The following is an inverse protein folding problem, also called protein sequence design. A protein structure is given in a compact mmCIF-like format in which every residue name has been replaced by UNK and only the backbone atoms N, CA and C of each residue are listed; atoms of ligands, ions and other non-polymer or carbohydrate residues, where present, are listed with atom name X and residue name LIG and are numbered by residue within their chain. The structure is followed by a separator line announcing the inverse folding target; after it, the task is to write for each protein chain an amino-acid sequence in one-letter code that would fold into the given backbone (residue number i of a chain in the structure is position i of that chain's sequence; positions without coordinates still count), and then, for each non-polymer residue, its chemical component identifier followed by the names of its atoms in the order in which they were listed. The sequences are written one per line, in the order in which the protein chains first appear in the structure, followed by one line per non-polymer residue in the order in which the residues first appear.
data_IF_158555087178
#
_entry.id   IF_158555087178
#
_cell.length_a   1.000
_cell.length_b   1.000
_cell.length_c   1.000
_cell.angle_alpha   90.00
_cell.angle_beta   90.00
_cell.angle_gamma   90.00
#
_symmetry.space_group_name_H-M   'P 1'
#
loop_
_entity.id
_entity.type
_entity.pdbx_description
1 polymer ?
#
# COMPACT_ATOMS: atom_id res chain seq x y z
N UNK A 1 -6.44 46.20 52.14
CA UNK A 1 -6.71 46.74 51.08
C UNK A 1 -5.49 46.83 50.17
N UNK A 2 -5.83 45.61 48.94
CA UNK A 2 -4.70 45.89 47.90
C UNK A 2 -4.08 45.38 47.45
N UNK A 3 -3.92 44.00 47.17
CA UNK A 3 -2.77 43.26 46.69
C UNK A 3 -3.17 42.55 45.16
N UNK A 4 -2.60 43.67 44.26
CA UNK A 4 -2.67 43.58 42.77
C UNK A 4 -1.48 42.44 42.76
N UNK A 5 -0.98 41.70 41.81
CA UNK A 5 -0.34 41.16 40.90
C UNK A 5 -0.91 39.37 40.15
N UNK A 6 -2.08 40.10 39.06
CA UNK A 6 -2.09 38.81 37.90
C UNK A 6 -0.71 39.25 36.94
N UNK A 7 -0.02 37.64 36.95
CA UNK A 7 0.81 37.71 35.55
C UNK A 7 0.46 36.31 35.09
N UNK A 8 -0.80 35.85 34.68
CA UNK A 8 -0.60 34.66 33.59
C UNK A 8 0.35 34.31 33.33
N UNK A 9 0.54 33.17 33.87
CA UNK A 9 1.28 31.89 33.65
C UNK A 9 0.83 30.98 31.81
N UNK A 10 1.15 31.48 31.06
CA UNK A 10 1.35 30.45 29.55
C UNK A 10 1.32 29.19 29.49
N UNK A 11 0.46 28.05 29.61
CA UNK A 11 0.26 26.95 29.40
C UNK A 11 0.53 26.92 28.26
N UNK A 12 1.88 26.75 27.51
CA UNK A 12 1.61 26.35 26.19
C UNK A 12 1.89 24.54 26.27
N UNK A 13 0.80 23.99 26.04
CA UNK A 13 0.82 22.91 25.89
C UNK A 13 1.06 22.20 24.34
N UNK A 14 2.78 22.34 24.19
CA UNK A 14 3.38 21.72 22.82
C UNK A 14 2.73 20.06 23.14
N UNK A 15 1.71 19.80 22.19
CA UNK A 15 1.43 18.59 21.74
C UNK A 15 2.41 17.66 20.82
N UNK A 16 3.64 17.71 21.46
CA UNK A 16 3.96 16.91 20.98
C UNK A 16 3.23 15.71 20.52
N UNK A 17 2.98 15.39 19.47
CA UNK A 17 2.26 14.09 18.73
C UNK A 17 3.83 13.32 18.09
N UNK A 18 3.98 12.53 19.48
CA UNK A 18 5.12 11.70 18.81
C UNK A 18 4.47 10.79 17.43
N UNK A 19 5.03 11.19 16.15
CA UNK A 19 4.80 10.14 15.25
C UNK A 19 5.26 8.31 15.88
N UNK A 20 4.17 7.87 16.28
CA UNK A 20 4.46 6.06 16.23
C UNK A 20 4.67 5.40 14.72
N UNK A 21 5.30 5.45 14.65
CA UNK A 21 6.24 4.69 13.74
C UNK A 21 5.24 3.83 13.26
N UNK A 22 4.37 3.03 12.41
CA UNK A 22 3.38 3.05 12.46
C UNK A 22 4.20 1.14 11.74
N UNK A 23 4.48 0.15 12.91
CA UNK A 23 5.29 -0.76 12.15
C UNK A 23 4.46 -1.81 11.71
N UNK A 24 2.99 -1.79 11.79
CA UNK A 24 1.71 -2.62 10.79
C UNK A 24 1.65 -2.13 9.61
N UNK A 25 1.06 -3.20 8.76
CA UNK A 25 0.18 -2.71 7.71
C UNK A 25 -0.99 -2.21 7.56
N UNK A 26 -1.72 -1.01 7.47
CA UNK A 26 -2.68 -0.43 7.72
C UNK A 26 -3.68 -1.07 6.19
N UNK A 27 -4.78 -2.38 7.11
CA UNK A 27 -5.15 -2.67 6.30
C UNK A 27 -6.61 -1.85 5.93
N UNK A 28 -7.08 -1.06 6.19
CA UNK A 28 -8.23 -0.03 6.08
C UNK A 28 -7.41 1.35 5.88
N UNK A 29 -6.93 2.12 4.96
CA UNK A 29 -6.21 3.11 4.66
C UNK A 29 -7.64 3.98 4.72
N UNK A 30 -7.71 5.21 5.11
CA UNK A 30 -8.22 6.15 4.68
C UNK A 30 -8.24 6.29 3.11
N UNK A 31 -7.44 6.32 2.51
CA UNK A 31 -7.75 6.52 1.25
C UNK A 31 -8.22 5.56 0.49
N UNK A 32 -8.07 3.96 0.85
CA UNK A 32 -8.90 2.97 0.13
C UNK A 32 -10.47 3.23 0.57
N UNK A 33 -10.79 3.85 2.01
CA UNK A 33 -11.90 4.01 2.33
C UNK A 33 -12.71 4.81 1.78
N UNK A 34 -12.09 5.97 1.15
CA UNK A 34 -12.62 6.84 0.19
C UNK A 34 -13.02 6.65 -1.29
N UNK A 35 -12.12 5.88 -1.19
CA UNK A 35 -11.66 5.38 -2.82
C UNK A 35 -13.30 4.47 -2.84
N UNK A 36 -13.53 3.36 -1.63
CA UNK A 36 -14.77 2.84 -1.69
C UNK A 36 -16.27 3.50 -1.81
N UNK A 37 -16.25 4.39 -1.09
CA UNK A 37 -17.18 4.98 -0.54
C UNK A 37 -17.91 5.75 -1.85
N UNK A 38 -16.59 6.32 -3.13
CA UNK A 38 -17.23 7.01 -4.17
C UNK A 38 -17.60 6.39 -5.23
N UNK A 39 -17.26 4.64 -5.08
CA UNK A 39 -17.73 4.25 -5.71
C UNK A 39 -18.96 3.49 -5.46
N UNK A 40 -19.70 3.24 -4.42
CA UNK A 40 -21.02 3.17 -4.06
C UNK A 40 -20.95 2.23 -2.84
N UNK A 41 -19.79 1.73 -2.53
CA UNK A 41 -19.69 0.85 -1.04
C UNK A 41 -18.93 1.60 0.01
N UNK A 42 -20.09 1.65 0.43
CA UNK A 42 -20.34 2.41 2.20
C UNK A 42 -20.08 1.03 3.05
N UNK A 43 -20.56 0.02 2.88
CA UNK A 43 -20.51 -0.87 4.10
C UNK A 43 -19.16 -1.29 3.88
N UNK A 44 -18.27 -1.48 4.80
CA UNK A 44 -16.86 -1.86 4.70
C UNK A 44 -17.31 -3.00 5.13
N UNK A 45 -18.52 -3.28 5.88
CA UNK A 45 -18.48 -4.83 6.68
C UNK A 45 -18.37 -5.92 5.47
N UNK A 46 -19.35 -5.72 4.47
CA UNK A 46 -19.14 -6.53 3.00
C UNK A 46 -17.66 -6.92 2.21
N UNK A 47 -16.52 -6.03 3.14
CA UNK A 47 -15.00 -6.45 2.58
C UNK A 47 -14.80 -7.34 3.43
N UNK A 48 -14.33 -9.43 3.07
CA UNK A 48 -13.89 -10.10 3.64
C UNK A 48 -12.39 -10.22 3.20
N UNK A 49 -11.59 -10.89 4.27
CA UNK A 49 -10.32 -10.75 3.90
C UNK A 49 -10.73 -12.54 3.62
N UNK A 50 -9.75 -12.65 2.06
CA UNK A 50 -9.45 -14.08 1.32
C UNK A 50 -8.49 -15.30 2.16
N UNK A 51 -8.79 -15.88 2.95
CA UNK A 51 -8.19 -17.04 3.38
C UNK A 51 -7.87 -17.62 2.44
N UNK A 52 -6.51 -18.01 2.13
CA UNK A 52 -6.24 -18.87 1.05
C UNK A 52 -5.12 -20.05 1.48
N UNK A 53 -5.53 -21.18 1.19
CA UNK A 53 -5.06 -22.36 1.71
C UNK A 53 -3.77 -22.46 0.48
N UNK A 54 -4.07 -22.10 -0.60
CA UNK A 54 -3.00 -21.92 -1.96
C UNK A 54 -1.78 -21.15 -1.06
N UNK A 55 -2.41 -19.94 -0.58
CA UNK A 55 -1.26 -19.28 -0.24
C UNK A 55 -0.66 -19.26 1.18
N UNK A 56 -0.84 -20.14 1.66
CA UNK A 56 -0.32 -20.93 2.86
C UNK A 56 1.38 -21.06 2.58
N UNK A 57 1.11 -22.00 1.68
CA UNK A 57 2.89 -22.21 1.26
C UNK A 57 3.16 -20.97 0.51
N UNK A 58 2.67 -19.59 0.09
CA UNK A 58 3.68 -18.46 -0.07
C UNK A 58 3.35 -17.34 1.03
N UNK A 59 2.75 -17.87 2.19
CA UNK A 59 2.66 -16.77 3.42
C UNK A 59 4.08 -16.19 3.88
N UNK A 60 4.94 -17.12 3.23
CA UNK A 60 6.07 -16.67 4.20
C UNK A 60 7.01 -15.41 2.88
N UNK A 61 5.92 -15.32 2.01
CA UNK A 61 6.49 -14.41 0.71
C UNK A 61 5.48 -13.03 0.67
N UNK A 62 4.11 -13.45 1.47
CA UNK A 62 2.96 -12.79 0.95
C UNK A 62 3.28 -11.06 2.36
N UNK A 63 3.80 -10.45 1.57
CA UNK A 63 3.77 -9.06 3.48
C UNK A 63 2.37 -8.09 2.70
N UNK A 64 1.41 -8.95 2.66
CA UNK A 64 0.01 -8.53 2.78
C UNK A 64 -1.20 -8.78 2.29
N UNK A 65 -2.57 -9.14 2.54
CA UNK A 65 -3.55 -9.68 2.40
C UNK A 65 -4.62 -9.30 1.24
N UNK A 66 -5.38 -10.30 0.93
CA UNK A 66 -6.56 -10.26 -0.34
C UNK A 66 -7.46 -9.93 0.62
N UNK A 67 -8.72 -9.36 -0.04
CA UNK A 67 -10.18 -9.07 0.01
C UNK A 67 -10.71 -9.36 -0.40
N UNK A 68 -12.39 -9.60 -0.64
CA UNK A 68 -13.13 -9.79 -1.58
C UNK A 68 -14.52 -8.95 -0.85
N UNK A 69 -15.30 -8.23 -1.98
CA UNK A 69 -15.89 -7.67 -1.85
C UNK A 69 -17.25 -8.10 -2.10
N UNK A 70 -17.90 -8.23 -1.00
CA UNK A 70 -19.79 -9.01 -1.34
C UNK A 70 -20.43 -8.07 -1.15
N UNK A 71 -20.66 -7.50 -2.04
CA UNK A 71 -21.87 -6.36 -1.99
C UNK A 71 -22.89 -6.87 -3.28
N UNK A 72 -23.89 -6.84 -2.72
CA UNK A 72 -25.27 -7.07 -3.93
C UNK A 72 -25.48 -5.82 -4.79
N UNK A 73 -24.65 -4.98 -4.70
CA UNK A 73 -24.90 -3.57 -5.59
C UNK A 73 -23.84 -4.01 -7.25
N UNK A 74 -24.15 -3.42 -7.98
CA UNK A 74 -23.02 -3.76 -9.26
C UNK A 74 -22.02 -2.26 -8.76
N UNK A 75 -20.74 -3.20 -8.24
CA UNK A 75 -19.59 -2.78 -8.13
C UNK A 75 -18.84 -2.76 -9.27
N UNK A 76 -17.72 -1.80 -9.39
CA UNK A 76 -17.16 -2.04 -10.46
C UNK A 76 -15.60 -2.81 -9.60
N UNK A 77 -15.75 -2.59 -8.59
CA UNK A 77 -14.58 -3.41 -7.91
C UNK A 77 -14.80 -4.56 -7.06
N UNK A 78 -14.22 -6.15 -7.29
CA UNK A 78 -14.88 -6.94 -6.68
C UNK A 78 -13.43 -7.39 -5.58
N UNK A 79 -12.40 -7.61 -5.91
CA UNK A 79 -10.88 -7.83 -4.89
C UNK A 79 -10.20 -6.56 -4.81
N UNK A 80 -9.99 -6.91 -3.63
CA UNK A 80 -9.10 -6.13 -3.11
C UNK A 80 -7.36 -6.44 -2.55
N UNK A 81 -6.53 -6.23 -2.99
CA UNK A 81 -4.99 -6.80 -2.19
C UNK A 81 -4.68 -4.90 -1.53
N UNK A 82 -3.83 -5.02 -0.50
CA UNK A 82 -3.29 -4.40 0.66
C UNK A 82 -2.07 -4.92 1.36
N UNK A 83 -1.15 -4.39 1.16
CA UNK A 83 0.21 -4.51 1.58
C UNK A 83 1.55 -3.65 1.46
N UNK A 84 2.67 -4.50 1.69
CA UNK A 84 3.44 -3.19 1.72
C UNK A 84 5.08 -3.97 0.91
N UNK A 85 5.53 -3.57 0.00
CA UNK A 85 7.03 -3.42 -0.79
C UNK A 85 8.12 -2.72 0.07
N UNK A 86 9.01 -3.77 0.28
CA UNK A 86 10.35 -2.91 0.79
C UNK A 86 11.23 -2.60 -0.48
N UNK A 87 11.30 -1.35 0.00
CA UNK A 87 12.56 -0.32 -0.74
C UNK A 87 13.93 -0.47 -0.12
N UNK A 88 14.89 -1.20 -1.16
CA UNK A 88 16.40 -1.03 -0.31
C UNK A 88 16.49 0.35 -0.09
N UNK A 89 17.33 0.73 0.52
CA UNK A 89 18.32 2.02 0.72
C UNK A 89 19.41 2.12 -0.95
N UNK A 90 20.03 3.26 -1.05
CA UNK A 90 20.69 3.84 -2.34
C UNK A 90 21.93 3.53 -1.46
N UNK A 91 22.83 2.09 -1.88
CA UNK A 91 23.59 2.04 -0.91
C UNK A 91 23.83 0.09 -1.14
N UNK A 92 22.90 -0.35 -1.42
CA UNK A 92 22.69 -2.39 -1.84
C UNK A 92 22.33 -2.52 -0.63
N UNK A 93 21.37 -3.56 -1.08
CA UNK A 93 20.85 -4.68 0.25
C UNK A 93 21.76 -5.64 0.60
N UNK A 94 23.38 -5.71 0.55
CA UNK A 94 24.15 -6.57 1.08
C UNK A 94 24.62 -6.40 2.30
N UNK A 95 24.02 -5.56 2.96
CA UNK A 95 24.48 -5.72 4.41
C UNK A 95 23.43 -6.89 5.21
N UNK A 96 24.00 -8.16 5.58
CA UNK A 96 23.36 -8.97 6.24
C UNK A 96 23.49 -8.62 7.88
N UNK A 97 22.42 -8.10 7.42
CA UNK A 97 21.88 -8.11 8.90
C UNK A 97 21.27 -9.12 9.37
N UNK A 98 21.28 -9.91 9.99
CA UNK A 98 21.21 -11.22 11.25
C UNK A 98 19.51 -10.61 11.51
N UNK A 99 18.71 -11.78 11.26
CA UNK A 99 17.88 -11.68 11.69
C UNK A 99 17.20 -11.25 13.22
N UNK A 100 17.18 -10.10 13.23
CA UNK A 100 15.98 -9.55 14.40
C UNK A 100 15.91 -8.19 14.35
N UNK A 101 16.03 -7.28 13.27
CA UNK A 101 15.52 -5.84 13.35
C UNK A 101 14.46 -5.71 12.44
N UNK A 102 13.07 -5.81 12.71
CA UNK A 102 12.17 -6.02 11.70
C UNK A 102 11.83 -4.41 10.91
N UNK A 103 12.70 -3.30 11.98
CA UNK A 103 12.32 -2.20 11.51
C UNK A 103 13.27 -0.66 10.92
N UNK A 104 14.33 -1.78 9.90
CA UNK A 104 15.36 -1.07 9.45
C UNK A 104 15.19 -1.03 7.60
N UNK A 105 14.55 -1.81 7.22
CA UNK A 105 13.69 -1.73 5.81
C UNK A 105 13.18 -1.05 5.45
N UNK A 106 13.36 0.42 4.84
CA UNK A 106 12.34 1.23 3.90
C UNK A 106 11.53 0.57 3.27
N UNK A 107 9.85 1.06 3.38
CA UNK A 107 9.02 0.39 2.61
C UNK A 107 7.92 1.17 2.56
N UNK A 108 7.47 0.85 1.69
CA UNK A 108 5.92 1.57 1.16
C UNK A 108 4.61 0.90 1.34
N UNK A 109 3.64 1.36 1.65
CA UNK A 109 2.19 0.18 2.07
C UNK A 109 1.19 1.01 0.73
N UNK A 110 0.94 0.39 -0.06
CA UNK A 110 -0.19 -0.16 -0.82
C UNK A 110 -1.36 -0.78 -0.94
N UNK A 111 -2.37 -0.18 -2.14
CA UNK A 111 -3.55 -1.11 -2.52
C UNK A 111 -3.84 -1.28 -3.88
N UNK A 112 -4.31 -2.57 -4.68
CA UNK A 112 -5.12 -2.44 -5.86
C UNK A 112 -6.52 -3.23 -5.48
N UNK A 113 -7.13 -2.18 -6.56
CA UNK A 113 -8.66 -2.72 -6.76
C UNK A 113 -8.36 -3.36 -7.92
N UNK A 114 -9.12 -4.47 -7.73
CA UNK A 114 -9.61 -4.93 -9.36
C UNK A 114 -10.84 -5.32 -9.57
N UNK A 115 -11.26 -5.29 -10.32
CA UNK A 115 -12.60 -5.85 -10.91
C UNK A 115 -13.16 -7.36 -10.91
N UNK A 116 -14.25 -7.72 -11.50
CA UNK A 116 -14.36 -9.03 -11.36
C UNK A 116 -13.67 -10.33 -11.94
N UNK A 117 -13.13 -9.69 -13.10
CA UNK A 117 -12.54 -10.04 -14.08
C UNK A 117 -10.86 -10.32 -13.63
N UNK A 118 -10.64 -9.92 -12.65
CA UNK A 118 -9.18 -9.76 -11.36
C UNK A 118 -8.87 -8.92 -12.42
N UNK A 119 -8.56 -7.85 -13.04
CA UNK A 119 -8.28 -6.75 -14.13
C UNK A 119 -7.99 -5.67 -12.79
N UNK A 120 -6.62 -4.97 -12.85
CA UNK A 120 -6.69 -4.10 -12.05
C UNK A 120 -7.22 -2.86 -12.58
N UNK A 121 -8.05 -1.76 -11.56
CA UNK A 121 -8.77 -1.09 -12.26
C UNK A 121 -7.93 0.39 -11.50
N UNK A 122 -7.09 0.21 -10.06
CA UNK A 122 -6.44 1.07 -9.15
C UNK A 122 -5.84 0.72 -8.72
N UNK A 123 -4.04 1.87 -8.30
CA UNK A 123 -2.83 1.19 -7.49
C UNK A 123 -2.96 2.39 -6.82
N UNK A 124 -3.09 2.67 -5.14
CA UNK A 124 -2.56 3.54 -4.87
C UNK A 124 -1.68 3.07 -3.84
N UNK A 125 -0.54 3.74 -3.75
CA UNK A 125 0.18 3.94 -2.73
C UNK A 125 -0.58 4.93 -1.48
N UNK A 126 -0.46 4.73 -0.49
CA UNK A 126 -0.93 5.21 1.30
C UNK A 126 -0.09 5.97 2.08
N UNK A 127 0.79 5.18 2.27
CA UNK A 127 2.00 4.85 3.38
C UNK A 127 3.90 4.87 2.44
N UNK A 128 4.28 6.38 2.42
CA UNK A 128 5.71 5.89 1.91
C UNK A 128 6.59 6.26 3.14
N UNK A 129 7.23 5.10 3.15
CA UNK A 129 8.95 5.52 4.00
C UNK A 129 10.10 4.80 4.03
N UNK A 130 10.14 5.56 3.13
CA UNK A 130 11.40 5.45 2.37
C UNK A 130 11.78 6.61 2.05
N UNK A 131 13.64 6.88 1.78
CA UNK A 131 14.32 8.36 2.00
C UNK A 131 14.28 8.65 0.33
N UNK A 132 14.08 7.64 -0.57
CA UNK A 132 14.02 7.82 -1.89
C UNK A 132 12.98 7.73 -2.59
N UNK A 133 12.32 7.76 -3.91
CA UNK A 133 11.62 7.05 -4.90
C UNK A 133 10.14 7.43 -4.65
N UNK A 134 9.69 8.67 -3.97
CA UNK A 134 8.11 8.48 -3.47
C UNK A 134 7.14 9.18 -4.75
N UNK A 135 8.61 9.53 -5.88
CA UNK A 135 8.20 9.58 -7.17
C UNK A 135 6.74 8.54 -7.82
N UNK A 136 7.32 7.30 -7.28
CA UNK A 136 6.37 6.07 -7.80
C UNK A 136 4.56 6.41 -6.64
N UNK A 137 4.48 7.04 -6.23
CA UNK A 137 2.45 7.47 -5.34
C UNK A 137 2.17 8.39 -6.14
N UNK A 138 2.63 8.70 -7.62
CA UNK A 138 2.45 10.13 -8.29
C UNK A 138 1.20 9.22 -9.19
N UNK A 139 0.07 9.40 -8.59
CA UNK A 139 -1.33 9.17 -9.30
C UNK A 139 -1.20 9.17 -10.68
N UNK A 140 -0.36 9.65 -11.53
CA UNK A 140 -0.45 9.83 -13.03
C UNK A 140 0.27 8.38 -13.35
N UNK A 141 1.59 8.44 -12.86
CA UNK A 141 2.48 7.24 -12.82
C UNK A 141 2.01 5.78 -12.57
N UNK A 142 1.00 5.78 -11.74
CA UNK A 142 0.11 4.07 -11.25
C UNK A 142 -0.97 4.21 -12.42
N UNK A 143 -1.28 4.91 -12.98
CA UNK A 143 -2.54 4.37 -14.02
C UNK A 143 -1.85 3.30 -14.76
N UNK A 144 -0.35 2.89 -14.88
CA UNK A 144 0.08 2.69 -15.80
C UNK A 144 -0.39 1.27 -15.91
N UNK A 145 -0.72 0.95 -14.47
CA UNK A 145 -1.30 -0.61 -14.25
C UNK A 145 -2.49 -0.95 -14.39
N UNK A 146 -3.28 0.13 -14.74
CA UNK A 146 -4.80 0.13 -15.12
C UNK A 146 -5.09 -1.21 -16.28
N UNK A 147 -5.85 -2.27 -16.23
CA UNK A 147 -5.66 -3.00 -16.98
C UNK A 147 -5.12 -4.34 -17.02
N UNK A 148 -3.81 -3.75 -16.34
CA UNK A 148 -3.58 -5.18 -16.45
C UNK A 148 -4.00 -6.47 -15.71
N UNK A 149 -4.07 -7.58 -16.14
CA UNK A 149 -4.64 -8.95 -15.51
C UNK A 149 -3.64 -10.14 -15.90
N UNK A 150 -2.48 -9.71 -15.63
CA UNK A 150 -1.61 -11.07 -15.53
C UNK A 150 -1.35 -12.06 -16.87
N UNK A 151 -1.99 -11.51 -18.66
CA UNK A 151 -1.81 -11.86 -19.77
C UNK A 151 -0.71 -11.34 -19.80
N UNK A 152 0.27 -10.17 -20.03
CA UNK A 152 0.97 -9.63 -20.29
C UNK A 152 2.22 -9.43 -18.98
N UNK A 153 3.20 -9.48 -19.13
CA UNK A 153 4.63 -9.07 -18.25
C UNK A 153 4.68 -7.44 -17.96
N UNK A 154 4.78 -7.00 -16.67
CA UNK A 154 4.98 -5.35 -17.01
C UNK A 154 6.42 -5.60 -16.65
N UNK A 155 7.38 -4.52 -17.20
CA UNK A 155 8.05 -4.04 -17.55
C UNK A 155 8.86 -3.36 -17.77
N UNK A 156 9.72 -2.87 -17.20
CA UNK A 156 10.04 -1.37 -16.96
C UNK A 156 10.80 -1.12 -17.94
N UNK A 157 10.56 0.55 -18.21
CA UNK A 157 11.58 0.64 -19.59
C UNK A 157 11.15 0.29 -20.96
N UNK A 158 9.83 -0.97 -21.16
CA UNK A 158 9.10 -1.42 -21.85
C UNK A 158 7.77 -0.57 -22.05
N UNK A 159 6.96 -1.16 -20.94
CA UNK A 159 5.28 -0.62 -20.70
C UNK A 159 5.10 -0.09 -19.72
N UNK A 160 6.00 0.04 -18.81
CA UNK A 160 5.89 0.90 -17.53
C UNK A 160 7.63 1.76 -17.56
N UNK A 161 6.59 3.09 -17.49
CA UNK A 161 7.57 3.74 -17.03
C UNK A 161 8.78 4.02 -16.16
N UNK A 162 10.23 3.81 -16.44
CA UNK A 162 11.39 4.74 -15.90
C UNK A 162 11.08 6.02 -14.95
N UNK A 163 11.62 5.92 -13.93
CA UNK A 163 11.70 7.58 -12.88
C UNK A 163 12.97 7.43 -12.06
N UNK A 164 14.01 8.39 -12.78
CA UNK A 164 15.04 8.98 -12.39
C UNK A 164 15.02 8.69 -10.80
N UNK A 165 16.16 8.48 -10.33
CA UNK A 165 15.94 8.44 -8.75
C UNK A 165 15.41 7.60 -7.60
N UNK A 166 13.96 6.65 -8.70
CA UNK A 166 13.24 5.79 -8.05
C UNK A 166 13.29 4.86 -8.72
N UNK A 167 14.63 4.45 -9.10
CA UNK A 167 14.68 2.78 -10.29
C UNK A 167 14.49 1.91 -9.10
N UNK A 168 14.62 1.66 -7.72
CA UNK A 168 14.65 0.45 -6.38
C UNK A 168 12.77 0.47 -6.30
N UNK A 169 12.53 1.93 -6.35
CA UNK A 169 10.69 1.91 -5.82
C UNK A 169 10.08 1.22 -7.17
N UNK A 170 10.36 1.75 -8.12
CA UNK A 170 9.79 1.23 -9.22
C UNK A 170 9.79 -0.25 -10.33
N UNK A 171 10.91 -0.81 -9.88
CA UNK A 171 11.29 -1.98 -9.78
C UNK A 171 10.12 -2.94 -8.89
N UNK A 172 10.44 -2.91 -7.52
CA UNK A 172 9.80 -3.39 -6.47
C UNK A 172 8.30 -3.47 -6.44
N UNK A 173 7.90 -2.02 -6.79
CA UNK A 173 6.30 -1.96 -7.17
C UNK A 173 5.56 -2.77 -8.03
N UNK A 174 6.42 -2.62 -9.69
CA UNK A 174 5.89 -3.23 -10.65
C UNK A 174 6.00 -4.71 -10.48
N UNK A 175 6.98 -5.05 -10.26
CA UNK A 175 6.97 -7.10 -10.15
C UNK A 175 6.24 -7.46 -8.82
N UNK A 176 6.09 -6.37 -7.97
CA UNK A 176 4.67 -7.13 -6.96
C UNK A 176 3.14 -6.83 -7.20
N UNK A 177 3.31 -6.03 -8.06
CA UNK A 177 1.65 -5.70 -8.52
C UNK A 177 1.43 -6.87 -9.73
N UNK A 178 2.67 -7.40 -10.65
CA UNK A 178 2.47 -8.57 -11.69
C UNK A 178 2.30 -9.61 -10.54
N UNK A 179 3.44 -9.95 -9.78
CA UNK A 179 2.62 -11.16 -9.22
C UNK A 179 1.20 -11.54 -8.33
N UNK A 180 0.97 -10.37 -7.75
CA UNK A 180 -0.29 -10.17 -6.95
C UNK A 180 -1.49 -10.41 -8.45
N UNK A 181 -1.15 -9.67 -9.08
CA UNK A 181 -2.11 -10.30 -10.17
C UNK A 181 -2.29 -11.18 -10.73
N UNK A 182 -0.96 -12.28 -10.88
CA UNK A 182 -0.98 -13.50 -11.13
C UNK A 182 -1.30 -14.20 -10.38
N UNK A 183 -1.14 -14.20 -9.04
CA UNK A 183 -1.49 -14.95 -7.87
C UNK A 183 -3.38 -14.77 -7.71
N UNK A 184 -4.13 -13.92 -7.70
CA UNK A 184 -5.08 -13.93 -7.57
C UNK A 184 -5.97 -14.35 -9.20
N UNK A 185 -5.22 -14.22 -10.36
CA UNK A 185 -5.81 -14.72 -11.43
C UNK A 185 -6.13 -16.16 -11.28
N UNK A 186 -5.00 -17.22 -10.24
CA UNK A 186 -4.99 -18.67 -10.60
C UNK A 186 -5.98 -18.81 -9.11
N UNK A 187 -6.55 -18.06 -8.40
CA UNK A 187 -7.60 -18.17 -7.30
C UNK A 187 -9.38 -18.64 -8.41
N UNK A 188 -9.46 -20.07 -7.95
CA UNK A 188 -10.87 -20.19 -8.86
C UNK A 188 -11.87 -19.96 -7.68
#
# INVERSE_FOLDING_TARGET
MNLKKTILSLISAICFVSALAQTSIDYQPKALLKTLQKAGITDVSTVKELTLPELKNLQQTLNGKFFKIETNNVSQYKYIYVGRVNSCRAGGCSITHSVNNIGDSEYFDYYILFDKNKTVRVVTVFNYQATHGQEVTAKGWLKQFIGHNGSEPLKVDKNIDAISGATISVYAITSDIEMKTAILVKLR
#
